data_IF_648241900864
#
_entry.id   IF_648241900864
#
_cell.length_a   1.000
_cell.length_b   1.000
_cell.length_c   1.000
_cell.angle_alpha   90.00
_cell.angle_beta   90.00
_cell.angle_gamma   90.00
#
_symmetry.space_group_name_H-M   'P 1'
#
loop_
_entity.id
_entity.type
_entity.pdbx_description
1 polymer ?
#
# COMPACT_ATOMS: atom_id res chain seq x y z
N UNK A 1 11.06 -2.83 -14.96
CA UNK A 1 10.83 -4.45 -13.52
C UNK A 1 12.29 -3.89 -13.42
N UNK A 2 13.12 -4.13 -14.49
CA UNK A 2 14.51 -4.35 -14.45
C UNK A 2 15.51 -3.90 -12.46
N UNK A 3 14.68 -2.76 -12.15
CA UNK A 3 14.97 -2.19 -11.48
C UNK A 3 15.05 -3.16 -9.70
N UNK A 4 13.86 -3.74 -9.66
CA UNK A 4 14.05 -5.01 -8.67
C UNK A 4 15.09 -5.88 -8.41
N UNK A 5 15.60 -6.17 -9.40
CA UNK A 5 16.62 -7.18 -9.69
C UNK A 5 17.90 -6.60 -8.88
N UNK A 6 17.80 -5.29 -8.65
CA UNK A 6 18.99 -4.85 -7.62
C UNK A 6 18.30 -4.98 -6.28
N UNK A 7 17.18 -5.61 -6.07
CA UNK A 7 17.25 -5.64 -4.40
C UNK A 7 17.38 -6.71 -3.88
N UNK A 8 18.24 -6.84 -2.91
CA UNK A 8 18.11 -8.05 -2.39
C UNK A 8 17.01 -8.95 -1.71
N UNK A 9 16.59 -10.33 -2.01
CA UNK A 9 15.92 -11.17 -1.26
C UNK A 9 15.65 -10.81 0.19
N UNK A 10 14.47 -10.59 0.86
CA UNK A 10 14.05 -10.31 2.35
C UNK A 10 14.37 -9.24 2.66
N UNK A 11 14.79 -7.92 1.66
CA UNK A 11 15.53 -7.13 2.61
C UNK A 11 14.60 -5.85 2.71
N UNK A 12 13.75 -6.03 1.90
CA UNK A 12 12.47 -4.70 2.31
C UNK A 12 11.24 -5.29 3.68
N UNK A 13 11.67 -4.10 4.89
CA UNK A 13 10.49 -4.52 5.29
C UNK A 13 9.20 -4.02 5.38
N UNK A 14 9.52 -3.03 4.99
CA UNK A 14 7.75 -2.17 4.86
C UNK A 14 8.08 -1.60 2.82
N UNK A 15 6.84 -2.06 2.24
CA UNK A 15 6.14 -1.57 0.90
C UNK A 15 5.44 -0.52 1.27
N UNK A 16 5.64 0.99 0.68
CA UNK A 16 4.63 1.76 0.96
C UNK A 16 4.49 2.53 -0.31
N UNK A 17 3.61 2.28 -1.25
CA UNK A 17 3.57 2.61 -2.56
C UNK A 17 2.10 2.95 -3.12
N UNK A 18 2.11 4.24 -4.01
CA UNK A 18 0.73 4.69 -4.85
C UNK A 18 0.90 4.79 -6.13
N UNK A 19 0.83 3.03 -6.49
CA UNK A 19 0.55 2.53 -7.68
C UNK A 19 -0.41 3.25 -8.71
N UNK A 20 -0.17 3.66 -10.08
CA UNK A 20 -1.28 4.22 -10.71
C UNK A 20 -2.14 3.06 -11.24
N UNK A 21 -3.37 3.94 -11.46
CA UNK A 21 -5.10 3.48 -10.96
C UNK A 21 -5.40 3.15 -12.22
N UNK A 22 -5.19 4.00 -13.42
CA UNK A 22 -5.92 4.00 -14.88
C UNK A 22 -7.03 4.60 -14.68
N UNK A 23 -7.20 5.73 -14.28
CA UNK A 23 -8.55 6.34 -14.15
C UNK A 23 -8.38 7.70 -14.40
N UNK A 24 -7.54 8.17 -14.46
CA UNK A 24 -7.07 9.47 -14.95
C UNK A 24 -6.39 9.30 -17.06
N UNK A 25 -6.75 10.62 -17.42
CA UNK A 25 -6.13 10.51 -18.50
C UNK A 25 -4.65 11.12 -18.59
N UNK A 26 -4.04 10.32 -17.45
CA UNK A 26 -2.49 11.65 -17.65
C UNK A 26 -1.92 10.11 -18.01
N UNK A 27 -0.82 10.08 -18.96
CA UNK A 27 -0.15 9.40 -19.24
C UNK A 27 0.58 8.32 -19.15
N UNK A 28 1.47 8.91 -17.49
CA UNK A 28 1.98 7.84 -16.62
C UNK A 28 0.52 6.94 -15.69
N UNK A 29 -0.59 7.72 -15.64
CA UNK A 29 -1.44 6.68 -15.09
C UNK A 29 -2.00 5.31 -15.95
N UNK A 30 -0.91 4.66 -15.71
CA UNK A 30 -0.69 2.89 -16.47
C UNK A 30 -0.81 2.46 -15.63
N UNK A 31 -1.83 1.25 -15.25
CA UNK A 31 -1.90 -0.12 -14.28
C UNK A 31 -0.59 -0.72 -14.51
N UNK A 32 0.05 -0.98 -13.27
CA UNK A 32 1.55 -2.01 -13.76
C UNK A 32 0.81 -3.34 -13.14
N UNK A 33 1.56 -3.93 -14.07
CA UNK A 33 1.13 -5.65 -14.15
C UNK A 33 1.42 -6.45 -13.02
N UNK A 34 0.75 -6.64 -11.68
CA UNK A 34 0.61 -7.31 -10.63
C UNK A 34 1.36 -8.60 -10.82
N UNK A 35 0.54 -9.19 -11.54
CA UNK A 35 0.27 -10.65 -11.58
C UNK A 35 1.52 -11.21 -13.00
N UNK A 36 2.11 -12.44 -12.57
CA UNK A 36 2.93 -12.61 -13.72
C UNK A 36 2.29 -12.70 -14.90
N UNK A 37 2.99 -12.12 -15.96
CA UNK A 37 2.42 -12.26 -17.56
C UNK A 37 3.75 -12.92 -18.59
N UNK A 38 2.93 -12.31 -19.66
CA UNK A 38 3.38 -13.14 -21.07
C UNK A 38 2.89 -11.57 -21.52
N UNK A 39 3.68 -10.95 -22.95
CA UNK A 39 3.80 -9.96 -23.34
C UNK A 39 3.31 -10.88 -25.06
N UNK A 40 2.01 -10.71 -25.24
CA UNK A 40 1.43 -10.92 -26.88
C UNK A 40 0.29 -9.64 -27.17
N UNK A 41 0.40 -9.77 -28.26
CA UNK A 41 0.10 -8.73 -29.59
C UNK A 41 -0.21 -6.92 -28.86
N UNK A 42 0.96 -6.91 -28.19
CA UNK A 42 1.44 -4.95 -27.44
C UNK A 42 0.53 -5.58 -26.14
N UNK A 43 0.09 -6.53 -25.54
CA UNK A 43 -0.49 -6.17 -23.99
C UNK A 43 -0.42 -7.28 -23.08
N UNK A 44 0.12 -7.58 -22.05
CA UNK A 44 0.28 -8.01 -21.21
C UNK A 44 -0.84 -8.56 -20.70
N UNK A 45 -0.61 -10.07 -20.44
CA UNK A 45 -1.34 -11.15 -20.53
C UNK A 45 -1.29 -12.13 -19.42
N UNK A 46 -2.43 -12.25 -18.03
CA UNK A 46 -2.31 -12.59 -17.16
C UNK A 46 -2.10 -14.18 -17.44
N UNK A 47 -1.96 -15.52 -16.65
CA UNK A 47 -2.12 -16.74 -17.27
C UNK A 47 -3.87 -17.30 -17.68
N UNK A 48 -4.69 -16.79 -17.09
CA UNK A 48 -6.33 -16.75 -17.52
C UNK A 48 -6.20 -16.39 -18.49
N UNK A 49 -6.07 -15.15 -18.97
CA UNK A 49 -6.35 -14.17 -20.12
C UNK A 49 -5.46 -14.78 -20.89
N UNK A 50 -4.17 -15.33 -21.35
CA UNK A 50 -3.17 -15.76 -21.82
C UNK A 50 -3.56 -16.80 -22.11
N UNK A 51 -4.02 -18.34 -21.51
CA UNK A 51 -5.18 -19.19 -21.64
C UNK A 51 -5.99 -19.00 -22.90
N UNK A 52 -6.71 -17.94 -23.03
CA UNK A 52 -8.09 -17.64 -23.38
C UNK A 52 -8.09 -17.17 -24.30
N UNK A 53 -6.77 -16.40 -24.70
CA UNK A 53 -6.24 -16.18 -26.49
C UNK A 53 -5.51 -17.19 -26.67
N UNK A 54 -4.85 -18.34 -26.30
CA UNK A 54 -4.03 -19.25 -26.89
C UNK A 54 -5.40 -20.19 -27.35
N UNK A 55 -6.70 -20.31 -26.88
CA UNK A 55 -7.70 -20.98 -26.73
C UNK A 55 -8.50 -20.31 -28.36
N UNK A 56 -8.55 -18.99 -28.25
CA UNK A 56 -9.10 -18.49 -29.16
C UNK A 56 -8.13 -18.74 -30.74
N UNK A 57 -6.67 -18.92 -30.52
CA UNK A 57 -5.65 -19.42 -32.11
C UNK A 57 -5.64 -20.89 -32.03
N UNK A 58 -6.42 -21.58 -30.91
CA UNK A 58 -6.71 -23.21 -31.03
C UNK A 58 -5.53 -23.75 -31.10
N UNK A 59 -4.61 -23.33 -29.79
CA UNK A 59 -3.35 -23.26 -29.65
C UNK A 59 -3.62 -24.69 -28.22
N UNK A 60 -2.94 -25.81 -28.23
CA UNK A 60 -3.05 -27.23 -27.36
C UNK A 60 -2.76 -26.47 -25.87
N UNK A 61 -3.33 -26.45 -24.98
CA UNK A 61 -3.17 -26.46 -23.83
C UNK A 61 -1.67 -26.75 -22.92
N UNK A 62 -1.19 -28.06 -23.34
CA UNK A 62 0.39 -27.87 -22.91
C UNK A 62 1.36 -27.24 -23.56
N UNK A 63 1.18 -27.17 -24.71
CA UNK A 63 2.15 -26.12 -25.22
C UNK A 63 1.70 -24.64 -25.01
N UNK A 64 0.46 -24.28 -24.67
CA UNK A 64 0.12 -22.86 -24.05
C UNK A 64 0.93 -22.70 -22.79
N UNK A 65 0.89 -23.68 -21.84
CA UNK A 65 1.66 -24.01 -20.43
C UNK A 65 2.77 -23.52 -20.55
N UNK A 66 3.29 -24.78 -21.63
CA UNK A 66 5.08 -24.81 -21.74
C UNK A 66 5.58 -23.76 -22.16
N UNK A 67 4.90 -22.76 -23.29
CA UNK A 67 4.82 -21.37 -23.18
C UNK A 67 4.89 -20.27 -22.04
N UNK A 68 4.11 -20.50 -21.47
CA UNK A 68 3.76 -19.55 -20.51
C UNK A 68 4.85 -20.16 -19.40
N UNK A 69 5.67 -21.00 -18.58
CA UNK A 69 6.51 -20.82 -18.13
C UNK A 69 7.90 -21.11 -18.59
N UNK A 70 8.40 -20.74 -19.94
CA UNK A 70 9.40 -20.13 -20.73
C UNK A 70 9.59 -18.61 -20.49
N UNK A 71 8.32 -18.17 -21.07
CA UNK A 71 8.18 -17.01 -21.40
C UNK A 71 7.73 -15.48 -20.32
N UNK A 72 6.73 -16.39 -19.10
CA UNK A 72 6.38 -15.18 -18.29
C UNK A 72 7.39 -14.50 -17.84
N UNK A 73 6.82 -12.93 -17.70
CA UNK A 73 7.69 -12.26 -16.79
C UNK A 73 6.81 -11.58 -15.16
N UNK A 74 8.01 -12.05 -14.56
CA UNK A 74 7.36 -11.81 -13.16
C UNK A 74 6.38 -10.30 -12.41
N UNK A 75 5.51 -10.32 -12.19
CA UNK A 75 4.68 -9.43 -11.84
C UNK A 75 4.96 -8.61 -10.63
N UNK A 76 4.66 -7.87 -10.30
CA UNK A 76 4.90 -7.04 -8.80
C UNK A 76 4.77 -7.99 -7.79
N UNK A 77 3.91 -8.69 -7.52
CA UNK A 77 3.18 -9.62 -6.27
C UNK A 77 4.45 -10.43 -6.38
N UNK A 78 4.96 -11.16 -7.39
CA UNK A 78 6.02 -12.10 -7.43
C UNK A 78 7.40 -11.14 -6.71
N UNK A 79 7.80 -9.95 -7.53
CA UNK A 79 9.22 -9.52 -6.92
C UNK A 79 8.81 -9.01 -5.66
N UNK A 80 7.92 -8.58 -5.27
CA UNK A 80 7.31 -8.14 -3.77
C UNK A 80 7.82 -9.07 -2.54
N UNK A 81 7.19 -10.36 -2.95
CA UNK A 81 7.03 -11.87 -2.57
C UNK A 81 8.70 -12.23 -2.30
N UNK A 82 9.85 -11.72 -3.26
CA UNK A 82 10.81 -12.28 -3.06
C UNK A 82 11.87 -11.51 -1.67
N UNK A 83 11.28 -10.34 -2.34
CA UNK A 83 12.57 -8.63 -1.71
C UNK A 83 11.34 -8.56 0.15
N UNK A 84 10.53 -9.08 0.14
CA UNK A 84 10.14 -8.91 1.46
C UNK A 84 10.76 -9.36 2.36
N UNK A 85 11.08 -8.72 3.67
CA UNK A 85 11.33 -9.20 5.19
C UNK A 85 10.59 -10.81 5.43
N UNK A 86 11.11 -11.63 6.21
CA UNK A 86 10.28 -12.36 6.81
C UNK A 86 8.34 -11.91 7.87
N UNK A 87 8.83 -11.19 8.40
CA UNK A 87 7.64 -10.29 9.01
C UNK A 87 7.35 -8.74 8.07
N UNK A 88 7.79 -8.55 7.01
CA UNK A 88 7.44 -7.66 6.02
C UNK A 88 6.28 -7.35 5.80
N UNK A 89 5.53 -6.05 5.38
CA UNK A 89 4.19 -5.94 5.30
C UNK A 89 4.15 -5.10 4.03
N UNK A 90 3.25 -4.83 2.86
CA UNK A 90 3.35 -4.30 1.89
C UNK A 90 1.85 -3.08 2.39
N UNK A 91 2.02 -2.32 2.21
CA UNK A 91 0.76 -0.76 2.53
C UNK A 91 0.74 -0.19 0.73
N UNK A 92 -0.56 -0.15 0.14
CA UNK A 92 -0.90 0.38 -0.65
C UNK A 92 -1.84 1.48 -1.08
N UNK A 93 -1.90 2.78 -1.45
CA UNK A 93 -2.85 3.26 -1.75
C UNK A 93 -4.31 2.82 -2.52
N UNK A 94 -5.00 3.08 -2.81
CA UNK A 94 -6.20 2.26 -3.69
C UNK A 94 -7.31 3.10 -3.67
N UNK A 95 -8.53 3.24 -4.22
CA UNK A 95 -9.71 3.77 -4.66
C UNK A 95 -10.52 3.17 -5.81
N UNK A 96 -11.62 2.85 -5.43
CA UNK A 96 -12.61 2.18 -6.15
C UNK A 96 -12.65 1.11 -7.13
N UNK A 97 -12.60 0.67 -8.17
CA UNK A 97 -12.87 -0.56 -8.42
C UNK A 97 -11.17 -1.27 -8.49
N UNK A 98 -10.33 -0.28 -8.69
CA UNK A 98 -8.37 -0.78 -7.65
C UNK A 98 -8.11 -1.29 -7.20
N UNK A 99 -8.92 -0.71 -5.78
CA UNK A 99 -9.49 -1.69 -4.54
C UNK A 99 -9.24 -2.96 -4.68
N UNK A 100 -10.62 -3.74 -5.28
CA UNK A 100 -10.87 -4.81 -5.73
C UNK A 100 -9.88 -5.60 -6.22
N UNK A 101 -9.36 -4.97 -7.11
CA UNK A 101 -8.66 -5.32 -7.90
C UNK A 101 -7.22 -6.01 -7.18
N UNK A 102 -6.54 -4.98 -6.48
CA UNK A 102 -5.48 -5.18 -5.95
C UNK A 102 -5.47 -6.25 -4.74
N UNK A 103 -7.19 -6.65 -4.56
CA UNK A 103 -7.36 -7.85 -3.10
C UNK A 103 -7.14 -9.12 -3.86
N UNK A 104 -7.80 -9.21 -4.92
CA UNK A 104 -7.65 -10.64 -5.90
C UNK A 104 -7.06 -11.07 -6.43
N UNK A 105 -5.99 -9.99 -6.62
CA UNK A 105 -4.43 -10.31 -7.87
C UNK A 105 -3.25 -10.82 -6.94
N UNK A 106 -3.39 -10.60 -5.62
CA UNK A 106 -2.30 -10.76 -4.55
C UNK A 106 -2.19 -12.39 -4.29
N UNK A 107 -0.76 -12.67 -4.17
CA UNK A 107 0.11 -14.07 -3.60
C UNK A 107 0.35 -13.50 -2.17
N UNK A 108 0.44 -12.24 -1.62
CA UNK A 108 0.86 -11.87 -0.26
C UNK A 108 -0.34 -11.92 0.36
N UNK A 109 -1.43 -12.31 1.29
CA UNK A 109 -2.43 -12.31 1.63
C UNK A 109 -2.98 -10.90 1.83
N UNK A 110 -3.90 -10.33 1.89
CA UNK A 110 -4.30 -8.89 1.95
C UNK A 110 -5.20 -8.96 3.72
N UNK A 111 -5.39 -8.36 4.80
CA UNK A 111 -5.54 -8.44 5.99
C UNK A 111 -6.58 -7.61 6.55
N UNK A 112 -6.32 -6.49 6.30
CA UNK A 112 -7.25 -5.35 6.38
C UNK A 112 -6.84 -4.31 5.60
N UNK A 113 -8.18 -3.21 5.49
CA UNK A 113 -7.79 -1.88 5.39
C UNK A 113 -7.77 -0.82 6.00
N UNK A 114 -6.41 0.33 6.09
CA UNK A 114 -7.01 1.46 6.75
C UNK A 114 -7.57 2.80 5.74
N UNK A 115 -8.54 3.46 6.28
CA UNK A 115 -8.95 4.53 5.37
C UNK A 115 -8.06 6.21 5.27
N UNK A 116 -7.60 6.47 4.63
CA UNK A 116 -7.68 8.43 4.62
C UNK A 116 -8.26 8.93 4.35
N UNK A 117 -8.92 9.55 5.09
CA UNK A 117 -10.09 10.61 5.33
C UNK A 117 -9.43 12.35 5.36
N UNK A 118 -9.82 12.50 3.82
CA UNK A 118 -9.08 13.79 3.63
C UNK A 118 -10.01 15.04 4.38
N UNK A 119 -9.31 15.93 4.35
CA UNK A 119 -9.43 17.25 5.37
C UNK A 119 -10.73 18.23 4.21
N UNK A 120 -9.89 17.87 2.65
CA UNK A 120 -10.89 18.77 2.11
C UNK A 120 -11.10 17.50 0.30
N UNK A 121 -12.80 17.18 0.66
CA UNK A 121 -13.44 16.29 -0.75
C UNK A 121 -12.96 16.82 -2.10
N UNK A 122 -12.75 15.59 -2.93
CA UNK A 122 -12.33 16.27 -4.34
C UNK A 122 -13.65 15.65 -5.07
N UNK A 123 -13.48 16.12 -6.56
CA UNK A 123 -14.64 15.53 -7.34
C UNK A 123 -15.42 16.46 -7.28
N UNK A 124 -15.37 17.84 -7.36
CA UNK A 124 -16.36 18.56 -7.43
C UNK A 124 -16.82 18.90 -8.96
N UNK A 125 -16.79 18.77 -9.70
CA UNK A 125 -17.14 18.31 -11.16
C UNK A 125 -18.30 17.45 -11.40
N UNK A 126 -18.41 16.28 -10.39
CA UNK A 126 -19.18 15.22 -10.50
C UNK A 126 -20.29 15.38 -9.32
N UNK A 127 -20.19 16.42 -8.94
CA UNK A 127 -20.93 16.99 -7.07
C UNK A 127 -22.53 16.69 -7.54
N UNK A 128 -22.88 16.97 -8.62
CA UNK A 128 -24.79 16.68 -9.17
C UNK A 128 -25.24 15.17 -9.44
N UNK A 129 -23.92 14.25 -9.47
CA UNK A 129 -24.08 13.50 -9.53
C UNK A 129 -23.79 12.06 -9.07
N UNK A 130 -22.96 12.11 -7.67
CA UNK A 130 -22.49 10.94 -7.28
C UNK A 130 -21.79 12.09 -5.57
N UNK A 131 -21.64 11.89 -4.31
CA UNK A 131 -20.96 12.02 -3.55
C UNK A 131 -19.76 12.57 -3.64
N UNK A 132 -19.21 13.76 -3.27
CA UNK A 132 -17.57 13.67 -3.05
C UNK A 132 -16.76 12.57 -3.07
N UNK A 133 -15.77 12.41 -3.14
CA UNK A 133 -14.84 11.71 -2.62
C UNK A 133 -13.92 11.89 -1.22
N UNK A 134 -14.21 11.94 -0.26
CA UNK A 134 -13.70 12.20 0.90
C UNK A 134 -12.93 11.47 1.72
N UNK A 135 -12.43 9.99 1.17
CA UNK A 135 -11.22 9.32 1.45
C UNK A 135 -10.27 8.38 0.00
N UNK A 136 -9.18 7.71 0.81
CA UNK A 136 -9.28 6.67 -0.33
C UNK A 136 -8.78 5.71 0.57
N UNK A 137 -8.66 4.50 0.34
CA UNK A 137 -8.47 3.11 1.16
C UNK A 137 -6.74 2.72 1.22
N UNK A 138 -6.01 2.57 1.87
CA UNK A 138 -4.79 1.94 1.75
C UNK A 138 -4.98 0.38 2.86
N UNK A 139 -4.76 -0.29 1.66
CA UNK A 139 -4.86 -1.59 1.39
C UNK A 139 -3.46 -2.44 2.23
N UNK A 140 -3.64 -2.96 3.45
CA UNK A 140 -2.56 -3.71 4.42
C UNK A 140 -2.55 -5.43 3.77
N UNK A 141 -1.12 -6.28 3.30
CA UNK A 141 -0.91 -7.42 3.18
C UNK A 141 0.08 -7.65 3.71
N UNK A 142 0.00 -8.50 4.11
CA UNK A 142 1.32 -9.45 4.76
C UNK A 142 1.02 -10.95 5.19
N UNK A 143 2.29 -11.67 5.10
CA UNK A 143 2.04 -13.60 5.45
C UNK A 143 2.17 -13.57 7.20
N UNK A 144 3.16 -13.07 7.57
CA UNK A 144 3.07 -13.38 9.02
C UNK A 144 2.95 -12.19 9.85
N UNK A 145 2.70 -11.68 10.75
CA UNK A 145 2.33 -10.49 11.78
C UNK A 145 3.42 -9.71 11.53
N UNK A 146 3.69 -8.51 11.12
CA UNK A 146 4.76 -7.77 11.15
C UNK A 146 4.68 -6.90 12.46
N UNK A 147 5.91 -6.45 11.85
CA UNK A 147 6.32 -4.72 13.35
C UNK A 147 5.22 -3.70 13.40
N UNK A 148 4.59 -3.44 14.62
CA UNK A 148 3.42 -2.75 15.02
C UNK A 148 3.66 -2.16 15.96
N UNK A 149 3.90 -0.68 15.98
CA UNK A 149 3.89 0.55 16.42
C UNK A 149 2.67 1.33 17.23
N UNK A 150 1.73 0.88 17.67
CA UNK A 150 0.26 1.71 17.68
C UNK A 150 0.60 3.00 18.04
N UNK A 151 0.32 3.93 17.15
CA UNK A 151 0.96 5.55 17.16
C UNK A 151 -0.61 6.30 18.11
N UNK A 152 0.00 5.82 19.33
CA UNK A 152 -1.10 6.79 20.65
C UNK A 152 -1.50 8.04 20.60
N UNK A 153 -2.59 8.60 20.67
CA UNK A 153 -3.02 9.70 20.84
C UNK A 153 -3.14 9.99 22.15
N UNK A 154 -2.46 11.32 22.70
CA UNK A 154 -2.42 11.46 24.23
C UNK A 154 -3.35 12.96 24.21
N UNK A 155 -3.66 12.92 25.84
CA UNK A 155 -4.48 14.54 26.28
C UNK A 155 -5.56 13.91 25.91
N UNK A 156 -6.61 13.07 25.85
CA UNK A 156 -7.57 12.88 25.97
C UNK A 156 -8.51 12.90 27.21
N UNK A 157 -9.22 12.73 27.76
CA UNK A 157 -10.03 12.68 28.91
C UNK A 157 -9.97 11.50 29.88
N UNK A 158 -9.45 11.34 31.03
CA UNK A 158 -8.72 9.84 31.87
C UNK A 158 -10.06 8.98 31.69
N UNK A 159 -9.35 7.97 31.04
CA UNK A 159 -10.48 6.31 31.22
C UNK A 159 -10.15 5.51 32.44
N UNK A 160 -10.78 5.52 32.56
CA UNK A 160 -10.50 4.44 34.05
C UNK A 160 -11.88 3.18 33.92
N UNK A 161 -10.73 2.03 33.87
CA UNK A 161 -11.58 0.49 33.79
C UNK A 161 -11.15 -0.22 34.70
N UNK A 162 -11.48 -0.66 35.75
CA UNK A 162 -11.31 -1.92 36.68
C UNK A 162 -11.58 -3.27 35.78
N UNK A 163 -10.63 -4.43 36.54
CA UNK A 163 -10.81 -5.82 36.01
C UNK A 163 -12.33 -6.35 36.22
N UNK A 164 -12.47 -5.82 37.78
CA UNK A 164 -14.07 -6.15 37.93
C UNK A 164 -14.90 -5.89 37.13
N UNK A 165 -14.90 -4.58 36.60
CA UNK A 165 -16.03 -4.32 35.40
C UNK A 165 -15.91 -5.19 33.97
N UNK A 166 -14.66 -5.17 33.80
CA UNK A 166 -14.33 -6.09 32.55
C UNK A 166 -14.87 -7.60 32.72
N UNK A 167 -15.00 -8.13 33.97
CA UNK A 167 -15.35 -9.04 34.06
C UNK A 167 -16.54 -9.89 34.00
N UNK A 168 -17.57 -8.25 34.34
CA UNK A 168 -19.14 -8.44 34.67
C UNK A 168 -19.61 -7.71 32.94
N UNK A 169 -18.94 -7.16 32.31
CA UNK A 169 -19.19 -6.70 30.94
C UNK A 169 -19.45 -8.31 30.56
N UNK A 170 -20.78 -8.62 29.87
CA UNK A 170 -20.82 -9.43 29.19
C UNK A 170 -20.20 -9.65 27.53
N UNK A 171 -18.62 -10.11 27.74
CA UNK A 171 -18.09 -10.70 26.16
C UNK A 171 -18.82 -11.51 25.73
N UNK A 172 -19.13 -11.68 24.40
CA UNK A 172 -19.39 -12.22 23.56
C UNK A 172 -18.40 -13.18 22.94
N UNK A 173 -18.74 -14.50 23.27
CA UNK A 173 -17.68 -15.72 22.78
C UNK A 173 -17.12 -15.56 21.62
N UNK A 174 -17.17 -14.79 20.88
CA UNK A 174 -16.99 -14.16 19.15
C UNK A 174 -15.43 -13.43 19.66
N UNK A 175 -15.13 -13.05 20.43
CA UNK A 175 -13.44 -12.40 20.35
C UNK A 175 -12.85 -13.38 21.49
N UNK A 176 -12.94 -14.84 21.16
CA UNK A 176 -12.10 -15.83 22.24
C UNK A 176 -11.73 -15.30 23.65
N UNK A 177 -10.85 -16.06 24.20
CA UNK A 177 -10.41 -16.16 25.53
C UNK A 177 -9.71 -15.01 25.85
N UNK A 178 -10.17 -14.41 26.44
CA UNK A 178 -9.57 -13.30 26.76
C UNK A 178 -9.28 -12.73 28.81
N UNK A 179 -8.21 -12.36 29.22
CA UNK A 179 -7.55 -12.11 30.57
C UNK A 179 -7.92 -10.48 30.75
N UNK A 180 -8.99 -10.23 31.43
CA UNK A 180 -9.29 -8.90 31.96
C UNK A 180 -8.54 -7.92 32.38
N UNK A 181 -7.85 -7.00 32.09
CA UNK A 181 -6.54 -6.45 32.66
C UNK A 181 -7.36 -4.89 33.21
N UNK A 182 -6.92 -4.34 34.16
CA UNK A 182 -7.05 -2.85 33.91
C UNK A 182 -6.82 -1.78 33.10
N UNK A 183 -7.27 -0.81 33.21
CA UNK A 183 -7.04 -0.08 32.51
C UNK A 183 -7.40 1.45 33.25
N UNK A 184 -6.15 2.52 32.86
CA UNK A 184 -6.66 4.11 33.29
C UNK A 184 -5.26 4.93 32.86
N UNK A 185 -5.85 5.76 31.95
CA UNK A 185 -5.31 6.15 30.48
C UNK A 185 -5.70 7.21 30.05
N UNK A 186 -4.99 8.40 30.07
CA UNK A 186 -5.31 9.35 28.88
C UNK A 186 -4.96 9.31 27.48
N UNK A 187 -4.31 8.11 27.02
CA UNK A 187 -4.01 8.10 25.92
C UNK A 187 -4.80 7.07 25.20
N UNK A 188 -5.11 7.35 23.95
CA UNK A 188 -6.25 6.26 22.84
C UNK A 188 -4.97 5.61 21.38
N UNK A 189 -5.69 4.38 21.44
CA UNK A 189 -5.18 3.57 20.49
C UNK A 189 -5.65 4.25 18.91
N UNK A 190 -5.10 4.02 17.69
CA UNK A 190 -5.10 4.50 16.60
C UNK A 190 -6.52 3.68 15.95
N UNK A 191 -6.76 3.93 15.19
CA UNK A 191 -8.37 3.99 14.79
C UNK A 191 -7.87 3.95 13.62
N UNK A 192 -8.77 2.77 12.58
CA UNK A 192 -8.64 2.37 11.25
C UNK A 192 -8.54 3.74 10.13
N UNK A 193 -9.47 4.88 10.42
CA UNK A 193 -9.70 6.26 9.95
C UNK A 193 -9.06 6.83 10.54
N UNK A 194 -8.27 7.41 9.29
CA UNK A 194 -6.76 8.00 9.86
C UNK A 194 -7.15 10.08 8.78
N UNK A 195 -7.07 11.04 9.77
CA UNK A 195 -7.33 12.08 9.07
C UNK A 195 -6.00 12.84 8.77
N UNK A 196 -5.72 13.02 7.72
CA UNK A 196 -4.46 14.23 7.04
C UNK A 196 -4.92 14.82 5.91
N UNK A 197 -4.90 15.60 6.31
CA UNK A 197 -4.65 17.50 4.95
C UNK A 197 -3.97 16.78 4.13
N UNK A 198 -4.25 16.91 2.76
CA UNK A 198 -3.52 16.99 1.71
C UNK A 198 -2.26 18.27 1.80
N UNK A 199 -1.15 17.64 1.39
CA UNK A 199 0.35 18.59 1.05
C UNK A 199 -0.88 19.43 0.13
N UNK A 200 -0.90 20.49 0.39
CA UNK A 200 -1.19 21.35 -0.82
C UNK A 200 -0.30 22.44 -0.80
N UNK A 201 0.82 22.04 -1.99
CA UNK A 201 1.44 22.81 -2.62
C UNK A 201 2.57 23.56 -2.27
N UNK A 202 3.54 23.64 -1.11
CA UNK A 202 4.40 24.00 -1.36
C UNK A 202 5.61 23.89 -2.40
N UNK A 203 5.44 22.91 -3.25
CA UNK A 203 5.75 22.29 -4.16
C UNK A 203 5.21 21.49 -5.16
N UNK A 204 4.63 22.37 -6.37
CA UNK A 204 3.45 21.98 -7.52
C UNK A 204 4.01 21.15 -8.14
N UNK A 205 4.21 19.90 -8.00
CA UNK A 205 5.30 18.82 -8.72
C UNK A 205 4.78 17.72 -8.85
N UNK A 206 3.41 17.32 -8.32
CA UNK A 206 2.29 16.15 -8.40
C UNK A 206 0.88 16.83 -7.30
N UNK A 207 -0.22 16.46 -8.55
CA UNK A 207 -1.56 17.46 -8.18
C UNK A 207 -2.13 16.19 -7.33
N UNK A 208 -1.15 14.85 -7.15
CA UNK A 208 -1.81 13.32 -6.78
C UNK A 208 -1.00 13.60 -5.31
N UNK A 209 0.20 13.78 -4.76
CA UNK A 209 1.16 13.44 -4.20
C UNK A 209 0.17 13.12 -2.31
N UNK A 210 0.80 11.82 -2.38
CA UNK A 210 0.53 11.81 -0.74
C UNK A 210 1.09 12.36 0.33
N UNK A 211 0.39 12.86 1.69
CA UNK A 211 0.78 13.89 3.07
C UNK A 211 1.69 12.90 3.29
N UNK A 212 3.27 13.78 3.42
CA UNK A 212 4.85 12.92 4.02
C UNK A 212 3.72 13.00 5.74
N UNK A 213 3.36 13.48 5.81
CA UNK A 213 2.59 12.81 7.46
C UNK A 213 2.48 11.87 7.28
N UNK A 214 1.07 11.69 6.87
CA UNK A 214 0.13 10.07 6.62
C UNK A 214 1.31 9.18 6.73
N UNK A 215 2.74 9.25 5.12
CA UNK A 215 3.53 8.25 5.46
C UNK A 215 4.26 8.36 6.00
N UNK A 216 4.97 9.17 7.08
CA UNK A 216 5.62 9.38 8.26
C UNK A 216 4.46 8.37 9.57
N UNK A 217 3.36 8.69 9.47
CA UNK A 217 2.68 7.59 10.40
C UNK A 217 2.55 6.02 9.85
N UNK A 218 2.38 5.66 8.70
CA UNK A 218 2.06 4.35 8.19
C UNK A 218 3.93 3.78 8.55
N UNK A 219 5.11 4.89 8.02
CA UNK A 219 6.28 3.82 8.47
C UNK A 219 6.71 3.48 9.89
N UNK A 220 6.17 5.09 11.04
CA UNK A 220 6.15 4.54 12.00
C UNK A 220 5.73 3.47 12.83
N UNK A 221 4.45 3.49 12.30
CA UNK A 221 3.60 2.07 12.85
C UNK A 221 3.88 0.64 12.01
N UNK A 222 4.56 0.40 11.22
CA UNK A 222 5.07 -0.72 10.76
C UNK A 222 6.29 -1.36 10.75
N UNK A 223 7.04 -0.20 10.97
CA UNK A 223 8.66 -0.35 11.04
C UNK A 223 9.34 -0.04 12.43
N UNK A 224 10.55 -0.06 12.58
CA UNK A 224 11.29 0.17 13.33
C UNK A 224 12.17 1.16 13.01
N UNK A 225 12.87 2.09 13.56
CA UNK A 225 14.04 2.83 13.42
C UNK A 225 15.27 1.85 12.04
N UNK A 226 16.05 2.16 11.15
CA UNK A 226 17.12 1.76 10.26
C UNK A 226 15.87 0.29 9.50
N UNK A 227 14.63 0.18 9.74
CA UNK A 227 14.15 -0.92 8.63
C UNK A 227 14.44 0.02 7.19
N UNK A 228 13.71 -0.88 5.96
CA UNK A 228 14.04 -0.41 5.05
C UNK A 228 12.84 0.07 4.57
N UNK A 229 12.26 0.78 4.17
CA UNK A 229 10.87 0.96 3.11
C UNK A 229 11.13 1.50 1.68
N UNK A 230 10.37 0.50 0.81
CA UNK A 230 10.47 0.45 -0.52
C UNK A 230 9.11 1.10 -0.97
N UNK A 231 9.32 2.27 -2.25
CA UNK A 231 8.47 2.74 -3.33
C UNK A 231 8.72 2.01 -4.47
N UNK A 232 8.26 1.70 -4.60
CA UNK A 232 8.26 1.51 -6.36
C UNK A 232 7.67 2.25 -7.48
N UNK A 233 7.12 3.18 -6.94
CA UNK A 233 6.65 4.10 -7.74
C UNK A 233 6.32 5.57 -6.99
N UNK A 234 7.13 6.14 -7.03
CA UNK A 234 7.62 7.46 -5.66
C UNK A 234 6.96 8.67 -6.31
N UNK A 235 6.81 8.69 -7.33
CA UNK A 235 6.62 9.52 -7.84
C UNK A 235 7.19 11.10 -7.35
N UNK A 236 6.93 12.26 -6.90
CA UNK A 236 7.21 12.90 -5.87
C UNK A 236 8.32 13.07 -5.01
N UNK A 237 8.38 11.62 -4.39
CA UNK A 237 9.28 10.93 -3.25
C UNK A 237 8.54 11.52 -2.08
N UNK A 238 7.33 11.61 -1.98
CA UNK A 238 6.86 11.53 -0.57
C UNK A 238 6.71 10.75 0.63
N UNK A 239 7.18 9.56 -0.02
CA UNK A 239 7.49 8.05 0.98
C UNK A 239 8.80 8.53 1.23
N UNK A 240 9.50 9.05 -0.08
CA UNK A 240 11.33 8.82 1.00
C UNK A 240 11.55 10.04 1.50
N UNK A 241 10.98 11.01 1.86
CA UNK A 241 10.96 11.97 2.38
C UNK A 241 10.44 12.01 4.31
N UNK A 242 9.33 11.28 4.08
CA UNK A 242 9.14 10.83 5.38
C UNK A 242 9.72 9.59 6.00
N UNK A 243 10.89 8.87 5.06
CA UNK A 243 11.28 7.59 5.54
C UNK A 243 12.70 8.53 6.48
N UNK A 244 13.09 9.49 5.78
CA UNK A 244 14.35 10.28 6.16
C UNK A 244 13.81 11.00 7.42
N UNK A 245 12.69 11.71 7.81
CA UNK A 245 12.28 12.10 8.77
C UNK A 245 11.93 10.92 9.74
N UNK A 246 11.84 9.98 9.27
CA UNK A 246 11.79 8.84 10.59
C UNK A 246 12.93 7.89 10.83
N UNK A 247 14.02 8.46 10.77
CA UNK A 247 15.03 7.35 10.32
C UNK A 247 15.37 5.74 10.09
N UNK A 248 14.63 5.56 8.54
CA UNK A 248 14.64 4.87 8.03
C UNK A 248 15.35 4.64 6.47
N UNK A 249 15.69 3.46 6.45
CA UNK A 249 16.64 3.40 4.83
C UNK A 249 15.58 3.32 4.13
N UNK A 250 15.89 4.10 2.81
CA UNK A 250 14.99 3.99 2.04
C UNK A 250 15.39 3.31 0.24
N UNK A 251 14.29 3.08 -0.44
CA UNK A 251 14.73 2.59 -1.84
C UNK A 251 13.37 3.15 -2.52
N UNK A 252 13.52 4.16 -3.46
CA UNK A 252 12.85 4.46 -4.43
C UNK A 252 12.97 4.24 -5.50
N UNK A 253 11.80 3.63 -6.62
CA UNK A 253 11.92 3.53 -7.93
C UNK A 253 10.96 4.31 -8.50
N UNK A 254 11.57 5.39 -9.58
CA UNK A 254 10.39 6.17 -10.63
C UNK A 254 10.75 5.71 -12.01
N UNK A 255 10.08 5.77 -13.16
CA UNK A 255 10.03 5.48 -14.32
C UNK A 255 10.29 6.64 -14.74
N UNK A 256 9.86 7.82 -14.49
CA UNK A 256 9.80 9.20 -15.00
C UNK A 256 11.23 9.86 -14.37
N UNK A 257 11.78 10.25 -15.49
CA UNK A 257 13.39 10.90 -15.23
C UNK A 257 13.06 12.26 -14.49
N UNK A 258 12.36 13.18 -15.01
CA UNK A 258 11.83 14.37 -14.22
C UNK A 258 11.14 14.17 -13.09
N UNK A 259 10.57 13.41 -12.44
CA UNK A 259 10.03 12.69 -11.24
C UNK A 259 10.85 12.44 -9.96
N UNK A 260 11.29 11.65 -11.20
CA UNK A 260 13.10 11.22 -9.51
C UNK A 260 14.14 12.27 -9.60
N UNK A 261 14.24 13.23 -10.13
CA UNK A 261 15.18 13.99 -10.32
C UNK A 261 14.46 14.71 -8.87
N UNK A 262 12.98 15.05 -9.10
CA UNK A 262 12.07 15.88 -8.10
C UNK A 262 12.27 15.58 -6.80
N UNK A 263 12.04 13.98 -6.81
CA UNK A 263 12.16 13.34 -6.07
C UNK A 263 13.54 13.53 -4.73
N UNK A 264 14.66 13.21 -5.75
CA UNK A 264 15.81 12.81 -5.35
C UNK A 264 16.19 14.24 -4.37
N UNK A 265 16.21 15.21 -5.05
CA UNK A 265 16.82 16.28 -4.13
C UNK A 265 15.50 16.98 -3.13
N UNK A 266 14.22 16.31 -3.48
CA UNK A 266 13.33 16.88 -1.65
C UNK A 266 13.68 14.83 -1.01
N UNK A 267 14.27 14.54 -1.46
CA UNK A 267 14.31 13.29 -0.31
C UNK A 267 15.70 13.97 0.75
N UNK A 268 17.08 14.38 0.19
CA UNK A 268 18.06 14.88 0.29
C UNK A 268 18.20 16.32 1.19
N UNK A 269 16.99 16.93 0.95
CA UNK A 269 16.77 18.33 1.86
C UNK A 269 16.78 17.58 3.11
#
# INVERSE_FOLDING_TARGET
MDSFGLIHDHSVNLVLADPPYGITQNTWDVVLPFDDFIECDGKNLNYEKYLLHCFKKNIPYKDANDEWNKRKQQGIWSQLDRILADRGVVILFSAGIYTKTLMESTTIPWRYNLIWQKTTPVGFLNANRMPLRAHEDILVFYKKLPTYNPQKTTGHPRKVSTVEHKRNSKMTEDYGKYTAKGYDSTERFPTSVLTFATDKQKYAAHGTQKPVALCEWLIKSYTNEDDTVLDFCMGSGSTGVAANNTNRNFIGIEKDADFFDIAKKRIEL
#
